data_IF_558551596961
#
_entry.id   IF_558551596961
#
_cell.length_a   1.000
_cell.length_b   1.000
_cell.length_c   1.000
_cell.angle_alpha   90.00
_cell.angle_beta   90.00
_cell.angle_gamma   90.00
#
_symmetry.space_group_name_H-M   'P 1'
#
loop_
_entity.id
_entity.type
_entity.pdbx_description
1 polymer ?
#
# COMPACT_ATOMS: atom_id res chain seq x y z
N UNK A 1 1.15 -12.51 -7.06
CA UNK A 1 0.79 -12.31 -8.20
C UNK A 1 0.20 -10.88 -8.27
N UNK A 2 -0.72 -10.85 -7.92
CA UNK A 2 -1.80 -9.48 -8.31
C UNK A 2 -0.92 -8.44 -6.98
N UNK A 3 -0.71 -8.45 -5.90
CA UNK A 3 0.30 -7.76 -4.97
C UNK A 3 0.97 -7.50 -5.78
N UNK A 4 1.70 -8.10 -6.09
CA UNK A 4 3.25 -7.90 -5.96
C UNK A 4 3.41 -7.11 -7.77
N UNK A 5 2.09 -7.55 -8.15
CA UNK A 5 2.14 -6.29 -9.54
C UNK A 5 2.07 -4.92 -9.13
N UNK A 6 0.44 -4.68 -7.87
CA UNK A 6 0.91 -3.56 -7.53
C UNK A 6 2.47 -2.27 -7.00
N UNK A 7 3.00 -3.89 -5.73
CA UNK A 7 4.04 -3.39 -5.15
C UNK A 7 5.03 -2.73 -6.32
N UNK A 8 5.38 -3.50 -7.52
CA UNK A 8 6.56 -3.51 -8.62
C UNK A 8 6.10 -1.68 -9.11
N UNK A 9 4.66 -1.82 -9.46
CA UNK A 9 4.25 -0.39 -10.11
C UNK A 9 4.38 0.76 -9.32
N UNK A 10 3.70 0.35 -7.73
CA UNK A 10 3.91 1.74 -7.01
C UNK A 10 5.50 1.91 -6.78
N UNK A 11 6.33 0.93 -6.61
CA UNK A 11 7.53 1.43 -6.64
C UNK A 11 8.20 1.76 -8.00
N UNK A 12 8.09 1.33 -8.90
CA UNK A 12 8.33 2.32 -10.03
C UNK A 12 8.01 3.54 -10.04
N UNK A 13 5.98 3.83 -9.88
CA UNK A 13 5.80 5.47 -9.88
C UNK A 13 6.44 6.10 -8.57
N UNK A 14 7.09 5.56 -7.63
CA UNK A 14 7.83 6.40 -6.57
C UNK A 14 9.27 7.25 -6.90
N UNK A 15 9.62 5.99 -7.69
CA UNK A 15 11.14 6.52 -8.24
C UNK A 15 10.79 7.59 -9.13
N UNK A 16 9.65 8.21 -9.07
CA UNK A 16 9.50 9.58 -10.23
C UNK A 16 8.86 10.43 -9.74
N UNK A 17 8.81 10.15 -7.79
CA UNK A 17 8.23 11.37 -7.02
C UNK A 17 9.51 12.14 -6.40
N UNK A 18 9.25 13.52 -6.11
CA UNK A 18 10.03 14.01 -5.83
C UNK A 18 10.05 13.87 -3.80
N UNK A 19 11.02 12.75 -3.56
CA UNK A 19 10.87 12.85 -1.78
C UNK A 19 11.23 14.38 -1.22
N UNK A 20 10.01 14.88 -1.03
CA UNK A 20 9.74 16.02 0.32
C UNK A 20 9.86 15.35 1.61
N UNK A 21 10.38 16.14 2.96
CA UNK A 21 10.11 15.09 4.15
C UNK A 21 8.69 14.92 4.38
N UNK A 22 7.64 15.71 4.37
CA UNK A 22 5.97 15.69 4.35
C UNK A 22 5.64 14.40 3.80
N UNK A 23 6.17 13.98 2.00
CA UNK A 23 5.56 13.30 1.52
C UNK A 23 6.29 11.48 1.68
N UNK A 24 7.20 11.60 2.81
CA UNK A 24 8.12 10.64 3.27
C UNK A 24 7.82 10.10 4.12
N UNK A 25 6.73 10.67 5.07
CA UNK A 25 5.85 10.32 6.52
C UNK A 25 4.72 9.70 6.06
N UNK A 26 4.28 10.60 5.16
CA UNK A 26 3.23 9.71 4.51
C UNK A 26 3.13 8.67 4.09
N UNK A 27 4.33 8.71 3.27
CA UNK A 27 4.21 7.10 2.53
C UNK A 27 5.01 5.91 3.21
N UNK A 28 5.81 6.56 4.27
CA UNK A 28 6.09 5.28 5.16
C UNK A 28 5.34 4.94 5.94
N UNK A 29 4.26 5.83 6.48
CA UNK A 29 3.16 5.29 7.51
C UNK A 29 2.05 4.28 6.13
N UNK A 30 2.18 4.21 5.12
CA UNK A 30 1.44 3.03 4.30
C UNK A 30 1.94 1.81 4.21
N UNK A 31 3.56 1.84 3.86
CA UNK A 31 4.37 0.89 4.15
C UNK A 31 4.23 0.07 5.09
N UNK A 32 4.82 0.78 6.56
CA UNK A 32 4.59 0.44 7.61
C UNK A 32 2.57 -0.70 8.31
N UNK A 33 1.64 0.40 7.56
CA UNK A 33 0.85 0.03 7.61
C UNK A 33 0.18 -1.94 6.87
N UNK A 34 0.68 -1.60 5.65
CA UNK A 34 0.99 -2.91 5.00
C UNK A 34 1.99 -4.02 5.59
N UNK A 35 2.95 -3.73 5.82
CA UNK A 35 3.94 -4.67 7.06
C UNK A 35 3.01 -5.27 7.79
N UNK A 36 2.22 -4.07 8.74
CA UNK A 36 1.51 -5.06 9.81
C UNK A 36 0.48 -5.55 9.47
N UNK A 37 -0.41 -5.49 8.48
CA UNK A 37 -1.41 -6.28 7.97
C UNK A 37 -0.55 -7.53 7.19
N UNK A 38 0.31 -7.67 6.71
CA UNK A 38 1.28 -8.68 6.02
C UNK A 38 1.90 -9.90 7.53
N UNK A 39 2.07 -9.18 8.27
CA UNK A 39 2.60 -10.18 9.80
C UNK A 39 1.38 -10.37 10.48
N UNK A 40 0.23 -9.68 10.12
CA UNK A 40 -1.35 -10.57 11.07
C UNK A 40 -1.84 -11.57 9.69
N UNK A 41 -1.33 -11.47 8.26
CA UNK A 41 -1.91 -12.60 7.51
C UNK A 41 -0.97 -14.38 7.24
N UNK A 42 -0.05 -13.53 7.84
CA UNK A 42 0.89 -14.75 8.25
C UNK A 42 0.92 -15.37 9.65
N UNK A 43 0.27 -14.78 10.54
CA UNK A 43 0.01 -15.17 12.04
C UNK A 43 -1.88 -16.08 12.22
N UNK A 44 -2.01 -15.56 11.07
CA UNK A 44 -3.49 -16.11 10.78
C UNK A 44 -3.83 -17.42 9.62
N UNK A 45 -2.46 -17.37 9.16
CA UNK A 45 -2.64 -18.65 8.34
C UNK A 45 -1.69 -19.26 9.19
N UNK A 46 -0.76 -18.94 10.03
CA UNK A 46 -0.52 -20.24 10.68
C UNK A 46 -1.94 -21.28 11.47
N UNK A 47 -2.76 -19.95 12.06
CA UNK A 47 -4.05 -20.58 12.67
C UNK A 47 -4.73 -21.89 12.68
N UNK A 48 -4.87 -20.89 11.28
CA UNK A 48 -5.70 -21.94 10.33
C UNK A 48 -4.91 -23.33 10.11
N UNK A 49 -3.31 -23.44 9.98
CA UNK A 49 -3.00 -24.61 9.75
C UNK A 49 -2.49 -25.40 11.18
N UNK A 50 -2.69 -24.74 12.02
CA UNK A 50 -2.63 -25.63 13.52
C UNK A 50 -4.09 -26.31 13.99
N UNK A 51 -4.92 -25.05 13.57
CA UNK A 51 -6.43 -25.32 14.08
C UNK A 51 -7.33 -26.11 13.42
N UNK A 52 -7.35 -25.98 12.31
CA UNK A 52 -8.24 -26.06 10.97
C UNK A 52 -8.62 -25.05 10.65
N UNK A 53 -9.39 -25.27 9.51
CA UNK A 53 -10.38 -24.31 8.88
C UNK A 53 -11.76 -23.45 10.25
N UNK A 54 -11.28 -22.37 10.75
CA UNK A 54 -12.76 -22.04 11.43
C UNK A 54 -13.23 -21.16 10.67
N UNK A 55 -14.49 -20.16 10.46
CA UNK A 55 -15.16 -19.38 9.92
C UNK A 55 -14.64 -17.78 10.27
N UNK A 56 -14.66 -17.50 11.24
CA UNK A 56 -13.48 -16.70 11.90
C UNK A 56 -12.44 -16.14 11.35
N UNK A 57 -11.16 -17.64 11.29
CA UNK A 57 -9.91 -17.21 10.91
C UNK A 57 -10.17 -17.06 9.00
N UNK A 58 -10.74 -17.69 8.92
CA UNK A 58 -11.28 -17.21 7.14
C UNK A 58 -11.28 -16.09 7.08
N UNK A 59 -12.66 -15.49 7.92
CA UNK A 59 -13.27 -14.15 7.21
C UNK A 59 -11.99 -13.35 7.86
N UNK A 60 -11.52 -13.48 8.54
CA UNK A 60 -10.31 -12.39 9.28
C UNK A 60 -8.97 -12.33 8.22
N UNK A 61 -9.11 -13.58 7.42
CA UNK A 61 -8.01 -13.88 6.80
C UNK A 61 -8.47 -12.73 4.65
N UNK A 62 -9.64 -12.87 4.68
CA UNK A 62 -10.37 -12.29 3.27
C UNK A 62 -10.33 -11.04 3.53
N UNK A 63 -10.53 -10.61 5.24
CA UNK A 63 -10.37 -8.71 5.52
C UNK A 63 -9.53 -8.75 5.64
N UNK A 64 -8.18 -9.12 5.69
CA UNK A 64 -6.81 -8.60 5.80
C UNK A 64 -6.82 -8.43 4.67
N UNK A 65 -6.52 -9.07 3.44
CA UNK A 65 -6.67 -9.42 1.99
C UNK A 65 -7.16 -8.27 1.24
N UNK A 66 -8.46 -7.79 1.98
CA UNK A 66 -9.12 -6.24 1.28
C UNK A 66 -8.85 -5.30 1.83
N UNK A 67 -8.25 -5.23 2.88
CA UNK A 67 -7.78 -3.79 3.63
C UNK A 67 -6.38 -3.46 2.97
N UNK A 68 -5.43 -4.89 2.47
CA UNK A 68 -4.11 -4.59 1.67
C UNK A 68 -4.33 -4.03 0.53
N UNK A 69 -5.27 -4.51 0.02
CA UNK A 69 -5.96 -4.34 -1.93
C UNK A 69 -6.46 -2.27 -1.71
N UNK A 70 -7.07 -2.38 -0.55
CA UNK A 70 -7.90 -1.06 -0.31
C UNK A 70 -6.46 0.25 0.03
N UNK A 71 -5.48 -0.40 0.73
CA UNK A 71 -4.23 0.63 1.17
C UNK A 71 -3.20 0.93 -0.16
N UNK A 72 -3.14 -0.55 -1.30
CA UNK A 72 -2.69 -0.35 -2.37
C UNK A 72 -3.36 1.03 -3.18
N UNK A 73 -3.99 0.06 -3.61
CA UNK A 73 -5.03 1.46 -4.04
C UNK A 73 -4.70 3.09 -3.76
N UNK A 74 -5.21 3.19 -2.31
CA UNK A 74 -5.15 4.52 -2.14
C UNK A 74 -3.39 5.27 -1.84
N UNK A 75 -2.25 4.34 -1.75
CA UNK A 75 -1.19 4.52 -2.16
C UNK A 75 -0.77 4.67 -3.25
N UNK A 76 -1.22 4.70 -4.54
CA UNK A 76 -0.94 4.12 -5.86
C UNK A 76 -1.57 5.84 -5.87
N UNK A 77 -2.93 5.94 -5.15
CA UNK A 77 -3.63 7.59 -5.75
C UNK A 77 -2.77 8.32 -5.14
N UNK A 78 -2.63 8.67 -4.00
CA UNK A 78 -1.45 9.13 -3.33
C UNK A 78 -0.88 9.89 -3.67
N UNK A 79 0.02 8.98 -4.94
CA UNK A 79 1.14 8.84 -5.58
C UNK A 79 0.76 9.54 -7.35
N UNK A 80 -0.03 9.97 -7.61
CA UNK A 80 -0.76 10.34 -8.14
C UNK A 80 -0.70 11.69 -8.64
N UNK A 81 -1.64 12.22 -7.31
CA UNK A 81 -1.86 13.22 -6.97
C UNK A 81 -0.63 14.40 -6.81
N UNK A 82 0.72 13.37 -5.87
CA UNK A 82 1.82 14.23 -5.80
C UNK A 82 2.44 14.51 -7.07
N UNK A 83 2.13 13.69 -8.04
CA UNK A 83 3.28 13.85 -9.50
C UNK A 83 2.28 14.72 -10.31
N UNK A 84 1.05 15.06 -9.76
CA UNK A 84 0.10 15.70 -10.70
C UNK A 84 0.18 17.57 -9.92
N UNK A 85 0.83 17.39 -8.77
CA UNK A 85 0.81 18.67 -8.27
C UNK A 85 2.33 19.01 -8.45
N UNK A 86 3.33 18.04 -8.38
CA UNK A 86 4.44 18.75 -9.33
C UNK A 86 4.67 19.16 -10.88
N UNK A 87 3.44 18.81 -11.52
CA UNK A 87 3.22 19.10 -12.73
C UNK A 87 2.80 20.53 -12.64
N UNK A 88 2.06 20.73 -11.93
CA UNK A 88 1.42 22.11 -11.57
C UNK A 88 1.78 23.16 -11.47
N UNK A 89 3.38 23.07 -10.29
CA UNK A 89 4.14 23.91 -10.17
C UNK A 89 5.16 24.49 -10.92
N UNK A 90 5.21 23.37 -12.12
CA UNK A 90 5.82 23.28 -13.32
C UNK A 90 6.02 24.50 -13.85
N UNK A 91 4.83 24.34 -14.53
CA UNK A 91 3.87 24.85 -15.18
C UNK A 91 3.60 26.79 -15.19
N UNK A 92 2.76 26.85 -14.18
CA UNK A 92 2.69 28.02 -13.09
C UNK A 92 4.01 28.82 -13.18
N UNK A 93 5.58 28.08 -12.81
CA UNK A 93 6.70 28.50 -12.74
C UNK A 93 7.24 29.33 -14.14
N UNK A 94 6.70 28.67 -15.69
CA UNK A 94 7.28 28.96 -16.87
C UNK A 94 6.09 30.44 -17.70
N UNK A 95 5.16 30.53 -17.07
CA UNK A 95 3.92 31.25 -17.19
C UNK A 95 3.98 32.83 -17.06
#
# INVERSE_FOLDING_TARGET
KVEDYYLATINLELSKVKYTPENKELLDGYLQRLDELTKEYKRLTQELNTSGPNELTINALIDNLKFRLNLLYKLRNQIKELQSAETNDLENQTS
#
